data_IF_275032845749
#
_entry.id   IF_275032845749
#
_cell.length_a   1.000
_cell.length_b   1.000
_cell.length_c   1.000
_cell.angle_alpha   90.00
_cell.angle_beta   90.00
_cell.angle_gamma   90.00
#
_symmetry.space_group_name_H-M   'P 1'
#
loop_
_entity.id
_entity.type
_entity.pdbx_description
1 polymer ?
#
# COMPACT_ATOMS: atom_id res chain seq x y z
N UNK A 1 6.11 11.44 -8.69
CA UNK A 1 5.32 10.24 -8.50
C UNK A 1 3.81 11.72 -8.07
N UNK A 2 2.47 11.81 -8.71
CA UNK A 2 1.61 12.39 -9.15
C UNK A 2 0.50 11.62 -8.19
N UNK A 3 -0.61 12.39 -8.09
CA UNK A 3 -1.87 12.17 -7.05
C UNK A 3 -3.25 12.25 -7.84
N UNK A 4 -3.48 10.33 -8.12
CA UNK A 4 -4.71 9.85 -9.03
C UNK A 4 -6.34 10.26 -7.65
N UNK A 5 -6.84 11.21 -8.09
CA UNK A 5 -7.93 11.59 -7.72
C UNK A 5 -9.33 10.55 -8.05
N UNK A 6 -10.10 10.02 -7.39
CA UNK A 6 -11.36 8.61 -7.81
C UNK A 6 -12.49 9.76 -8.07
N UNK A 7 -12.95 9.28 -9.09
CA UNK A 7 -14.63 9.90 -9.98
C UNK A 7 -15.38 9.42 -8.54
N UNK A 8 -16.17 10.30 -7.93
CA UNK A 8 -17.09 10.45 -6.58
C UNK A 8 -17.91 9.66 -7.22
N UNK A 9 -18.03 8.09 -7.35
CA UNK A 9 -19.00 7.08 -8.17
C UNK A 9 -19.82 6.88 -6.72
N UNK A 10 -19.15 6.54 -5.60
CA UNK A 10 -19.92 5.87 -4.08
C UNK A 10 -19.03 6.69 -3.09
N UNK A 11 -19.99 7.08 -2.07
CA UNK A 11 -19.33 7.95 -1.04
C UNK A 11 -18.24 7.49 -0.02
N UNK A 12 -17.68 6.54 -0.76
CA UNK A 12 -16.20 5.91 -0.36
C UNK A 12 -15.20 6.68 -0.87
N UNK A 13 -15.56 6.78 -2.30
CA UNK A 13 -14.41 7.30 -3.17
C UNK A 13 -14.58 8.82 -3.45
N UNK A 14 -15.58 9.48 -2.99
CA UNK A 14 -15.69 11.19 -2.82
C UNK A 14 -14.40 11.51 -2.66
N UNK A 15 -13.82 11.11 -1.55
CA UNK A 15 -12.13 11.81 -0.73
C UNK A 15 -11.06 10.85 -0.86
N UNK A 16 -11.47 9.43 -1.97
CA UNK A 16 -10.61 9.08 -2.53
C UNK A 16 -9.40 9.30 -2.90
N UNK A 17 -8.12 9.11 -2.89
CA UNK A 17 -6.85 9.67 -3.72
C UNK A 17 -6.08 8.66 -3.14
N UNK A 18 -5.38 8.11 -4.70
CA UNK A 18 -4.22 7.43 -4.49
C UNK A 18 -3.25 8.15 -4.99
N UNK A 19 -1.72 6.77 -5.14
CA UNK A 19 -0.46 7.39 -5.78
C UNK A 19 -0.51 7.20 -7.21
N UNK A 20 -0.21 7.44 -8.36
CA UNK A 20 0.43 7.46 -9.62
C UNK A 20 1.01 6.16 -9.82
N UNK A 21 1.90 6.08 -9.30
CA UNK A 21 2.83 5.29 -9.01
C UNK A 21 3.51 4.94 -10.64
N UNK A 22 4.34 6.32 -10.94
CA UNK A 22 4.76 6.22 -12.44
C UNK A 22 6.03 6.14 -12.41
N UNK A 23 6.84 6.34 -11.60
CA UNK A 23 8.13 5.83 -11.37
C UNK A 23 8.00 4.38 -11.05
N UNK A 24 7.17 3.77 -10.57
CA UNK A 24 7.96 2.14 -10.50
C UNK A 24 7.68 1.22 -11.43
N UNK A 25 9.05 0.87 -11.80
CA UNK A 25 9.31 0.43 -13.09
C UNK A 25 9.21 -1.44 -12.80
N UNK A 26 8.85 -1.65 -11.52
CA UNK A 26 8.51 -3.25 -11.68
C UNK A 26 7.52 -3.72 -10.36
N UNK A 27 6.48 -4.26 -10.35
CA UNK A 27 5.57 -4.58 -9.48
C UNK A 27 6.18 -5.48 -8.24
N UNK A 28 7.76 -6.40 -8.96
CA UNK A 28 8.08 -7.62 -7.69
C UNK A 28 9.30 -7.57 -7.34
N UNK A 29 9.16 -8.09 -6.07
CA UNK A 29 10.50 -7.71 -5.40
C UNK A 29 11.70 -8.65 -5.85
N UNK A 30 13.05 -8.36 -5.28
CA UNK A 30 13.77 -9.38 -5.60
C UNK A 30 13.92 -10.84 -4.42
N UNK A 31 13.45 -11.79 -4.93
CA UNK A 31 13.51 -12.84 -4.29
C UNK A 31 14.32 -13.53 -2.87
N UNK A 32 15.50 -13.10 -3.14
CA UNK A 32 16.73 -13.39 -2.68
C UNK A 32 17.42 -12.36 -1.51
N UNK A 33 16.48 -11.06 -1.61
CA UNK A 33 16.09 -10.30 -1.04
C UNK A 33 15.48 -10.25 -0.30
N UNK A 34 14.19 -10.45 0.14
CA UNK A 34 13.13 -10.96 0.59
C UNK A 34 13.04 -11.60 2.16
N UNK A 35 12.31 -11.55 3.03
CA UNK A 35 12.16 -12.37 4.00
C UNK A 35 10.38 -12.16 4.66
N UNK A 36 10.36 -13.28 5.19
CA UNK A 36 9.17 -13.31 5.94
C UNK A 36 9.03 -12.25 6.93
N UNK A 37 7.47 -11.33 7.28
CA UNK A 37 7.52 -10.41 7.92
C UNK A 37 6.36 -11.09 9.04
N UNK A 38 6.25 -11.52 10.42
CA UNK A 38 5.49 -11.60 11.24
C UNK A 38 4.56 -10.51 11.98
N UNK A 39 3.50 -10.20 11.18
CA UNK A 39 2.64 -8.92 12.24
C UNK A 39 2.51 -9.16 13.90
N UNK A 40 2.93 -8.40 14.51
CA UNK A 40 2.72 -8.19 16.03
C UNK A 40 1.09 -7.87 16.38
N UNK A 41 -0.18 -7.83 15.47
CA UNK A 41 -1.21 -7.64 15.92
C UNK A 41 -1.68 -6.69 17.07
N UNK A 42 -0.65 -5.78 17.34
CA UNK A 42 -1.21 -5.02 18.86
C UNK A 42 -0.88 -5.59 20.29
N UNK A 43 0.34 -6.39 19.87
CA UNK A 43 0.67 -7.55 21.18
C UNK A 43 2.24 -7.21 21.29
N UNK A 44 2.75 -7.36 22.34
CA UNK A 44 3.94 -6.88 22.83
C UNK A 44 4.44 -7.91 23.53
N UNK A 45 5.64 -8.75 23.91
CA UNK A 45 6.22 -10.06 24.40
C UNK A 45 5.83 -10.36 25.71
N UNK A 46 5.25 -9.50 26.31
CA UNK A 46 3.92 -10.06 27.27
C UNK A 46 2.49 -10.40 27.24
N UNK A 47 2.13 -10.61 25.66
CA UNK A 47 0.92 -10.34 25.70
C UNK A 47 -0.20 -9.39 25.28
#
# INVERSE_FOLDING_TARGET
MGIRYYRPYTPGTRERTDVDFSEITRSEPEKSLTRSVHRLKGRNNRG
#
